data_IF_422657351154
#
_entry.id   IF_422657351154
#
_cell.length_a   1.000
_cell.length_b   1.000
_cell.length_c   1.000
_cell.angle_alpha   90.00
_cell.angle_beta   90.00
_cell.angle_gamma   90.00
#
_symmetry.space_group_name_H-M   'P 1'
#
loop_
_entity.id
_entity.type
_entity.pdbx_description
1 polymer ?
#
# COMPACT_ATOMS: atom_id res chain seq x y z
N UNK A 1 8.98 -15.36 -1.33
CA UNK A 1 8.55 -14.60 -0.61
C UNK A 1 8.48 -13.33 -1.67
N UNK A 2 7.96 -12.13 -0.96
CA UNK A 2 7.59 -11.06 -1.31
C UNK A 2 7.52 -9.85 -0.16
N UNK A 3 8.43 -9.68 0.22
CA UNK A 3 8.69 -8.27 1.00
C UNK A 3 8.66 -6.65 0.98
N UNK A 4 8.01 -5.84 2.13
CA UNK A 4 8.06 -4.58 1.55
C UNK A 4 8.37 -3.74 2.51
N UNK A 5 8.16 -2.52 2.77
CA UNK A 5 8.99 -1.89 3.40
C UNK A 5 7.82 -0.50 3.67
N UNK A 6 7.29 -0.13 4.33
CA UNK A 6 6.10 0.82 4.37
C UNK A 6 6.15 2.20 5.57
N UNK A 7 5.56 3.20 5.76
CA UNK A 7 5.76 4.20 6.60
C UNK A 7 4.12 4.12 6.80
N UNK A 8 3.78 3.56 8.10
CA UNK A 8 2.33 3.80 8.70
C UNK A 8 2.09 5.20 9.13
N UNK A 9 1.28 5.59 9.31
CA UNK A 9 0.14 6.62 10.24
C UNK A 9 0.31 6.32 11.58
N UNK A 10 0.19 7.30 12.62
CA UNK A 10 0.46 6.53 14.17
C UNK A 10 1.44 5.51 14.54
N UNK A 11 1.93 5.00 15.92
CA UNK A 11 2.64 4.51 16.60
C UNK A 11 1.92 2.61 16.93
N UNK A 12 2.72 1.75 15.97
CA UNK A 12 1.98 0.70 16.15
C UNK A 12 2.92 -0.17 17.47
N UNK A 13 2.39 -0.23 18.37
CA UNK A 13 2.97 -0.55 20.00
C UNK A 13 3.21 -2.32 19.55
N UNK A 14 2.83 -2.98 19.17
CA UNK A 14 3.29 -4.28 18.91
C UNK A 14 4.48 -4.42 17.86
N UNK A 15 5.65 -5.17 18.57
CA UNK A 15 6.82 -5.37 17.27
C UNK A 15 6.75 -6.74 16.09
N UNK A 16 5.44 -6.97 16.31
CA UNK A 16 4.80 -7.90 15.54
C UNK A 16 3.49 -8.23 15.52
N UNK A 17 3.11 -7.82 14.38
CA UNK A 17 1.52 -8.59 14.24
C UNK A 17 1.25 -9.40 12.93
N UNK A 18 0.13 -10.30 12.96
CA UNK A 18 -0.56 -10.55 11.78
C UNK A 18 -2.15 -9.77 11.33
N UNK A 19 -2.18 -9.42 10.06
CA UNK A 19 -3.15 -8.87 9.71
C UNK A 19 -3.66 -10.09 8.61
N UNK A 20 -5.21 -10.57 8.90
CA UNK A 20 -6.14 -11.34 8.36
C UNK A 20 -7.51 -10.65 7.68
N UNK A 21 -7.42 -9.28 7.63
CA UNK A 21 -8.81 -8.82 6.57
C UNK A 21 -9.04 -9.36 5.71
N UNK A 22 -9.96 -9.82 5.27
CA UNK A 22 -10.82 -10.35 3.64
C UNK A 22 -10.82 -8.80 2.94
N UNK A 23 -10.60 -9.15 1.76
CA UNK A 23 -10.24 -7.96 1.08
C UNK A 23 -11.35 -8.26 -0.20
N UNK A 24 -12.65 -7.84 -0.56
CA UNK A 24 -13.37 -7.35 -1.55
C UNK A 24 -13.81 -6.19 -2.05
N UNK A 25 -14.45 -6.26 -3.08
CA UNK A 25 -14.95 -5.60 -4.09
C UNK A 25 -16.34 -4.71 -3.84
N UNK A 26 -16.10 -3.15 -3.58
CA UNK A 26 -17.62 -2.71 -3.28
C UNK A 26 -17.69 -1.71 -4.64
N UNK A 27 -19.26 -1.74 -4.62
CA UNK A 27 -19.60 -0.29 -5.64
C UNK A 27 -19.02 0.79 -5.63
N UNK A 28 -18.45 1.95 -6.62
CA UNK A 28 -17.94 2.93 -6.63
C UNK A 28 -17.99 3.94 -7.56
N UNK A 29 -18.66 4.96 -6.94
CA UNK A 29 -19.04 6.00 -8.58
C UNK A 29 -17.60 6.16 -9.58
N UNK A 30 -18.28 6.31 -10.42
CA UNK A 30 -16.64 6.31 -11.72
C UNK A 30 -16.00 5.63 -11.81
N UNK A 31 -15.97 4.78 -10.90
CA UNK A 31 -14.95 3.40 -11.38
C UNK A 31 -15.70 2.44 -11.76
N UNK A 32 -15.08 1.91 -12.95
CA UNK A 32 -16.02 0.19 -13.32
C UNK A 32 -15.69 -0.56 -12.93
N UNK A 33 -16.55 -0.96 -12.20
CA UNK A 33 -16.46 -2.79 -11.61
C UNK A 33 -16.17 -2.38 -9.61
N UNK A 34 -16.32 -0.86 -9.31
CA UNK A 34 -15.88 -0.71 -7.90
C UNK A 34 -14.52 -0.75 -7.76
N UNK A 35 -14.23 -0.71 -6.34
CA UNK A 35 -12.75 -0.86 -5.24
C UNK A 35 -12.89 -1.59 -4.50
N UNK A 36 -11.48 -2.05 -4.21
CA UNK A 36 -10.98 -2.90 -3.38
C UNK A 36 -11.12 -2.36 -1.54
N UNK A 37 -11.51 -2.88 -0.82
CA UNK A 37 -11.82 -2.64 0.58
C UNK A 37 -12.04 -3.66 1.47
N UNK A 38 -11.52 -3.81 2.96
CA UNK A 38 -11.37 -4.42 3.89
C UNK A 38 -13.08 -5.15 4.11
N UNK A 39 -13.62 -6.13 3.94
CA UNK A 39 -14.88 -6.40 3.67
C UNK A 39 -14.94 -8.27 4.19
N UNK A 40 -15.59 -8.23 4.96
CA UNK A 40 -16.20 -9.68 5.69
C UNK A 40 -16.62 -10.79 4.74
N UNK A 41 -17.26 -10.13 4.07
CA UNK A 41 -17.51 -11.43 2.51
C UNK A 41 -16.57 -11.13 1.49
N UNK A 42 -15.38 -10.06 1.35
CA UNK A 42 -14.42 -10.38 0.66
C UNK A 42 -13.80 -12.32 0.59
N UNK A 43 -12.43 -12.05 -0.05
CA UNK A 43 -11.58 -13.00 0.07
C UNK A 43 -10.23 -13.29 0.97
N UNK A 44 -10.54 -14.31 2.22
CA UNK A 44 -9.68 -14.19 2.92
C UNK A 44 -7.57 -13.46 2.72
N UNK A 45 -7.31 -13.18 3.20
CA UNK A 45 -5.56 -11.94 2.82
C UNK A 45 -5.27 -12.42 4.14
N UNK A 46 -3.78 -12.41 3.67
CA UNK A 46 -2.99 -12.36 5.00
C UNK A 46 -1.47 -11.89 4.62
N UNK A 47 -0.95 -10.64 6.11
CA UNK A 47 0.03 -10.28 5.86
C UNK A 47 1.05 -10.02 7.08
N UNK A 48 2.21 -10.53 7.04
CA UNK A 48 2.94 -10.40 8.70
C UNK A 48 3.87 -8.97 8.77
N UNK A 49 3.37 -8.53 9.85
CA UNK A 49 4.02 -6.98 9.96
C UNK A 49 5.07 -6.93 10.90
N UNK A 50 6.04 -6.45 10.68
CA UNK A 50 7.47 -6.05 11.77
C UNK A 50 7.56 -4.48 11.64
N UNK A 51 7.64 -4.14 12.57
CA UNK A 51 7.95 -2.27 13.05
C UNK A 51 9.27 -2.97 13.15
N UNK A 52 10.11 -1.98 12.77
CA UNK A 52 11.63 -1.36 11.91
C UNK A 52 12.29 -0.18 12.43
N UNK A 53 10.93 0.32 12.81
CA UNK A 53 11.64 1.76 13.88
C UNK A 53 9.93 2.50 13.82
N UNK A 54 9.98 3.59 14.80
CA UNK A 54 8.94 4.49 15.84
C UNK A 54 9.27 6.06 15.72
N UNK A 55 8.71 6.59 15.00
CA UNK A 55 8.72 7.95 14.89
C UNK A 55 7.70 8.42 15.81
N UNK A 56 8.31 8.96 16.94
CA UNK A 56 7.25 9.83 18.00
C UNK A 56 6.79 11.50 17.63
N UNK A 57 7.84 11.59 16.71
CA UNK A 57 7.68 12.94 16.78
C UNK A 57 6.56 13.31 15.67
N UNK A 58 7.11 12.32 14.30
CA UNK A 58 5.75 12.85 13.35
C UNK A 58 4.53 11.82 13.76
N UNK A 59 4.36 10.76 14.49
CA UNK A 59 3.56 10.26 14.68
C UNK A 59 3.36 8.96 13.81
N UNK A 60 4.76 7.93 13.32
CA UNK A 60 4.66 7.62 12.08
C UNK A 60 5.30 6.18 12.76
N UNK A 61 5.06 5.10 11.67
CA UNK A 61 6.24 3.80 12.11
C UNK A 61 6.22 2.91 10.67
N UNK A 62 7.66 2.71 10.48
CA UNK A 62 8.33 1.94 9.70
C UNK A 62 8.33 0.68 10.38
N UNK A 63 7.57 0.14 8.74
CA UNK A 63 7.36 -1.50 9.13
C UNK A 63 7.55 -2.23 7.97
N UNK A 64 8.12 -3.48 7.85
CA UNK A 64 8.16 -4.18 7.05
C UNK A 64 7.34 -5.01 7.05
N UNK A 65 6.05 -5.56 5.38
CA UNK A 65 5.35 -6.27 5.47
C UNK A 65 5.83 -7.65 4.49
N UNK A 66 5.35 -8.95 5.07
CA UNK A 66 5.59 -10.12 4.55
C UNK A 66 4.47 -10.34 3.68
N UNK A 67 4.10 -9.92 2.66
CA UNK A 67 2.38 -11.01 2.11
C UNK A 67 2.43 -12.14 1.99
N UNK A 68 1.32 -12.97 2.11
CA UNK A 68 1.13 -14.47 2.31
C UNK A 68 0.20 -15.00 1.19
N UNK A 69 -0.41 -13.67 0.49
CA UNK A 69 -1.75 -13.82 -0.57
C UNK A 69 -1.47 -12.34 -1.31
N UNK A 70 -1.66 -12.88 -2.30
CA UNK A 70 -1.18 -11.49 -3.36
C UNK A 70 -3.06 -10.79 -3.74
N UNK A 71 -3.84 -10.12 -2.92
CA UNK A 71 -4.78 -9.41 -3.33
C UNK A 71 -4.82 -7.84 -4.04
N UNK A 72 -5.71 -7.21 -4.32
CA UNK A 72 -5.21 -6.04 -4.52
C UNK A 72 -5.33 -4.97 -3.37
N UNK A 73 -4.15 -3.92 -3.17
CA UNK A 73 -3.73 -3.03 -2.46
C UNK A 73 -3.93 -3.46 -1.31
N UNK A 74 -3.48 -5.21 -1.23
CA UNK A 74 -3.47 -5.59 0.36
C UNK A 74 -2.79 -4.83 1.30
N UNK A 75 -1.25 -4.34 1.40
CA UNK A 75 -0.93 -3.90 2.15
C UNK A 75 -1.74 -2.14 2.84
N UNK A 76 -1.96 -2.08 1.53
CA UNK A 76 -2.68 -0.32 1.87
C UNK A 76 -3.63 -0.73 2.87
N UNK A 77 -4.84 -1.21 2.23
CA UNK A 77 -6.12 -1.93 3.08
C UNK A 77 -6.04 -2.72 4.30
N UNK A 78 -4.81 -3.48 4.64
CA UNK A 78 -4.46 -4.25 5.92
C UNK A 78 -4.20 -3.22 7.08
N UNK A 79 -3.39 -2.45 6.43
CA UNK A 79 -2.47 -1.09 7.60
C UNK A 79 -3.39 -0.23 8.21
N UNK A 80 -4.54 0.07 7.12
CA UNK A 80 -5.44 0.98 6.78
C UNK A 80 -6.96 0.06 7.96
N UNK A 81 -6.92 -1.17 8.11
CA UNK A 81 -7.75 -1.88 8.59
C UNK A 81 -7.48 -2.09 9.95
N UNK A 82 -6.00 -2.08 9.79
CA UNK A 82 -5.48 -1.94 12.06
C UNK A 82 -5.33 -0.77 12.45
N UNK A 83 -6.14 0.66 11.80
CA UNK A 83 -5.71 1.85 12.07
C UNK A 83 -4.50 2.75 11.75
N UNK A 84 -4.13 1.99 10.95
CA UNK A 84 -2.59 2.70 10.81
C UNK A 84 -2.42 2.79 9.03
N UNK A 85 -3.15 3.50 8.48
CA UNK A 85 -3.07 3.80 6.84
C UNK A 85 -1.80 4.30 6.42
N UNK A 86 -1.44 3.88 5.17
CA UNK A 86 -0.46 4.47 4.86
C UNK A 86 -0.10 6.40 5.00
N UNK A 87 1.02 6.41 5.27
CA UNK A 87 1.53 8.08 5.43
C UNK A 87 1.14 8.61 3.87
N UNK A 88 0.67 9.62 3.50
CA UNK A 88 0.47 9.88 1.96
C UNK A 88 -0.34 8.87 0.97
N UNK A 89 -1.04 8.02 1.73
CA UNK A 89 -2.76 7.32 1.03
C UNK A 89 -3.73 8.52 0.62
N UNK A 90 -3.32 8.89 -0.57
CA UNK A 90 -4.74 9.51 -0.68
C UNK A 90 -6.14 8.74 -0.36
N UNK A 91 -6.34 7.41 -0.63
CA UNK A 91 -7.61 6.91 -0.80
C UNK A 91 -8.27 5.95 0.38
N UNK A 92 -6.85 5.39 1.00
CA UNK A 92 -7.63 4.83 2.23
C UNK A 92 -7.25 5.28 3.69
N UNK A 93 -8.25 4.89 4.47
CA UNK A 93 -8.60 5.29 5.79
C UNK A 93 -8.88 4.47 6.94
N UNK A 94 -8.64 4.79 7.81
CA UNK A 94 -9.09 3.71 9.17
C UNK A 94 -10.11 3.38 8.83
N UNK A 95 -9.97 1.89 9.37
CA UNK A 95 -10.74 0.51 9.12
C UNK A 95 -10.89 -0.08 7.69
N UNK A 96 -9.61 0.05 6.38
CA UNK A 96 -9.31 -0.27 5.34
C UNK A 96 -10.49 0.14 4.18
N UNK A 97 -11.45 1.22 4.57
CA UNK A 97 -12.22 1.86 3.48
C UNK A 97 -11.69 2.75 2.50
N UNK A 98 -11.97 3.27 1.66
CA UNK A 98 -12.08 4.25 0.76
C UNK A 98 -12.36 5.73 1.11
N UNK A 99 -11.93 6.61 1.29
CA UNK A 99 -11.88 8.02 1.63
C UNK A 99 -13.87 8.15 0.66
N UNK A 100 -14.95 8.12 0.92
CA UNK A 100 -15.85 8.53 -0.07
C UNK A 100 -15.63 10.06 -0.13
N UNK A 101 -15.62 10.69 -1.12
CA UNK A 101 -15.67 12.60 -1.14
C UNK A 101 -17.16 12.65 -0.53
N UNK A 102 -16.81 13.24 0.26
CA UNK A 102 -18.55 13.74 1.21
C UNK A 102 -19.15 14.62 0.29
N UNK A 103 -20.17 14.64 0.17
CA UNK A 103 -21.57 14.64 -0.51
C UNK A 103 -21.54 15.30 -1.68
N UNK A 104 -21.29 14.35 -3.32
CA UNK A 104 -21.89 14.99 -4.04
C UNK A 104 -23.46 15.15 -3.61
N UNK A 105 -23.16 16.21 -3.52
CA UNK A 105 -24.92 17.25 -3.82
C UNK A 105 -24.48 16.72 -5.80
N UNK A 106 -25.29 15.88 -6.06
CA UNK A 106 -24.99 15.94 -7.66
C UNK A 106 -25.75 17.02 -7.97
N UNK A 107 -25.23 18.20 -8.20
CA UNK A 107 -25.55 18.80 -9.83
C UNK A 107 -24.60 18.41 -10.81
N UNK A 108 -25.56 17.39 -11.42
CA UNK A 108 -25.51 17.19 -12.66
C UNK A 108 -24.74 18.38 -14.07
N UNK A 109 -23.62 18.41 -14.12
CA UNK A 109 -23.73 18.76 -15.71
C UNK A 109 -22.49 18.26 -16.18
N UNK A 110 -22.67 16.73 -16.12
CA UNK A 110 -21.84 16.37 -17.34
C UNK A 110 -22.34 17.17 -18.83
N UNK A 111 -21.04 17.88 -18.91
CA UNK A 111 -20.51 17.97 -20.32
C UNK A 111 -19.26 18.93 -20.43
N UNK A 112 -19.03 19.85 -19.60
CA UNK A 112 -17.37 20.41 -19.75
C UNK A 112 -16.38 19.77 -20.14
N UNK A 113 -15.18 19.77 -20.79
CA UNK A 113 -13.97 19.19 -20.79
C UNK A 113 -13.08 19.73 -19.78
N UNK A 114 -11.81 19.42 -19.30
CA UNK A 114 -10.79 19.58 -18.62
C UNK A 114 -10.10 20.58 -19.25
N UNK A 115 -9.67 21.70 -19.26
CA UNK A 115 -8.98 22.68 -20.24
C UNK A 115 -7.88 22.29 -20.78
N UNK A 116 -7.41 20.76 -20.32
CA UNK A 116 -6.65 19.95 -21.24
C UNK A 116 -7.06 19.45 -22.32
N UNK A 117 -8.50 19.34 -22.69
CA UNK A 117 -9.41 18.27 -23.57
C UNK A 117 -9.71 16.75 -22.75
N UNK A 118 -9.15 16.65 -21.46
CA UNK A 118 -9.48 15.94 -20.67
C UNK A 118 -10.54 15.75 -20.37
N UNK A 119 -11.16 14.02 -19.58
CA UNK A 119 -12.61 14.46 -18.80
C UNK A 119 -12.04 14.67 -17.54
N UNK A 120 -12.72 15.64 -17.08
CA UNK A 120 -12.53 16.01 -15.63
C UNK A 120 -13.05 15.09 -14.75
N UNK A 121 -11.75 15.07 -13.92
CA UNK A 121 -10.92 13.79 -12.95
C UNK A 121 -12.59 14.00 -11.77
N UNK A 122 -13.18 13.25 -11.68
CA UNK A 122 -14.53 12.89 -10.71
C UNK A 122 -13.73 13.51 -8.77
N UNK A 123 -14.37 14.15 -8.54
CA UNK A 123 -13.76 14.99 -7.20
C UNK A 123 -13.85 14.01 -6.23
N UNK A 124 -12.06 12.79 -5.82
CA UNK A 124 -11.64 12.01 -5.21
C UNK A 124 -10.28 11.30 -5.30
N UNK A 125 -10.28 10.67 -4.88
CA UNK A 125 -9.28 9.84 -4.62
C UNK A 125 -9.13 8.29 -5.56
N UNK A 126 -8.17 8.17 -6.55
CA UNK A 126 -8.40 7.39 -8.00
C UNK A 126 -7.24 5.59 -6.87
N UNK A 127 -7.74 4.37 -7.67
CA UNK A 127 -7.11 3.55 -7.19
C UNK A 127 -4.98 3.83 -7.54
N UNK A 128 -4.93 4.41 -8.67
CA UNK A 128 -3.94 4.79 -9.66
C UNK A 128 -3.08 6.01 -9.15
N UNK A 129 -4.05 7.01 -7.75
CA UNK A 129 -3.16 7.83 -6.65
C UNK A 129 -1.92 7.77 -6.27
N UNK A 130 -1.12 8.04 -6.82
CA UNK A 130 0.74 7.67 -6.13
C UNK A 130 0.26 8.84 -4.50
N UNK A 131 1.68 8.81 -3.85
CA UNK A 131 1.52 9.88 -2.75
C UNK A 131 1.78 8.87 -1.41
N UNK A 132 1.41 7.64 -1.23
CA UNK A 132 1.37 6.65 -0.07
C UNK A 132 3.45 6.22 -0.59
N UNK A 133 3.73 6.32 0.98
CA UNK A 133 5.14 5.47 1.27
C UNK A 133 4.85 3.77 1.20
N UNK A 134 5.05 3.10 0.28
CA UNK A 134 5.54 1.76 -0.19
C UNK A 134 6.41 1.11 -1.18
N UNK A 135 7.05 0.35 -0.67
CA UNK A 135 8.37 -0.17 -1.37
C UNK A 135 8.27 -1.28 -1.26
N UNK A 136 8.99 -2.12 -2.90
CA UNK A 136 9.14 -3.57 -2.73
C UNK A 136 10.29 -4.13 -2.65
N UNK A 137 10.72 -4.27 -1.63
CA UNK A 137 11.90 -4.42 -1.25
C UNK A 137 12.59 -5.72 -1.54
N UNK A 138 12.36 -6.75 -1.24
CA UNK A 138 12.61 -8.16 -1.10
C UNK A 138 11.87 -8.78 -2.07
N UNK A 139 12.01 -9.58 -3.12
CA UNK A 139 11.11 -10.70 -3.73
C UNK A 139 12.45 -12.06 -3.83
N UNK A 140 11.42 -13.09 -3.39
CA UNK A 140 12.43 -14.28 -3.46
C UNK A 140 11.77 -15.58 -4.20
N UNK A 141 11.93 -16.08 -4.98
CA UNK A 141 11.66 -17.28 -5.98
C UNK A 141 12.49 -18.39 -6.51
N UNK A 142 12.28 -19.80 -6.72
CA UNK A 142 12.12 -20.84 -7.64
C UNK A 142 12.34 -20.33 -8.97
N UNK A 143 13.55 -20.13 -9.84
CA UNK A 143 13.71 -19.83 -11.17
C UNK A 143 13.18 -21.04 -11.70
N UNK A 144 12.11 -20.96 -12.83
CA UNK A 144 11.29 -21.81 -13.50
C UNK A 144 11.84 -22.86 -14.39
N UNK A 145 13.27 -22.65 -14.60
CA UNK A 145 13.93 -23.30 -15.41
C UNK A 145 15.35 -23.99 -14.58
N UNK A 146 16.20 -23.52 -13.99
CA UNK A 146 17.19 -23.78 -13.31
C UNK A 146 16.68 -24.32 -11.83
N UNK A 147 15.42 -23.66 -11.49
CA UNK A 147 14.74 -24.49 -10.09
C UNK A 147 15.59 -24.37 -9.28
N UNK A 148 17.06 -23.09 -9.39
CA UNK A 148 17.82 -22.30 -8.22
C UNK A 148 17.41 -20.83 -7.48
N UNK A 149 17.23 -21.02 -6.24
CA UNK A 149 16.92 -20.17 -5.67
C UNK A 149 16.99 -18.52 -5.91
N UNK A 150 16.28 -17.67 -6.39
CA UNK A 150 16.78 -16.32 -6.70
C UNK A 150 16.44 -15.51 -5.88
N UNK A 151 17.12 -14.81 -5.74
CA UNK A 151 16.93 -13.21 -4.36
C UNK A 151 16.97 -11.96 -4.88
N UNK A 152 15.73 -11.08 -5.27
CA UNK A 152 16.30 -9.97 -5.66
C UNK A 152 15.78 -9.02 -4.94
N UNK A 153 16.78 -7.99 -4.72
CA UNK A 153 16.80 -6.98 -4.00
C UNK A 153 16.51 -5.78 -4.11
N UNK A 154 16.01 -4.60 -4.03
CA UNK A 154 15.79 -3.22 -4.79
C UNK A 154 15.71 -2.56 -3.33
N UNK A 155 16.74 -1.81 -3.12
CA UNK A 155 16.75 -0.80 -2.04
C UNK A 155 16.05 0.12 -1.74
N UNK A 156 15.42 0.31 -0.64
CA UNK A 156 14.17 1.01 0.17
C UNK A 156 14.75 2.47 -0.60
N UNK A 157 13.44 3.48 -1.13
CA UNK A 157 14.32 4.78 -1.09
C UNK A 157 14.27 5.69 0.39
N UNK A 158 15.22 6.56 0.77
CA UNK A 158 15.14 7.08 2.05
C UNK A 158 14.26 7.09 3.34
N UNK A 159 13.59 7.69 2.43
CA UNK A 159 12.23 7.83 3.57
C UNK A 159 11.48 6.25 4.05
N UNK A 160 12.22 5.36 3.84
CA UNK A 160 11.61 3.76 3.84
C UNK A 160 12.93 3.13 4.13
N UNK A 161 13.82 3.77 4.53
CA UNK A 161 15.59 3.11 5.51
C UNK A 161 15.40 3.38 6.58
N UNK A 162 15.52 2.34 7.34
CA UNK A 162 15.85 2.37 8.99
C UNK A 162 17.04 3.47 9.31
N UNK A 163 16.72 4.47 10.60
CA UNK A 163 17.37 5.04 10.94
C UNK A 163 18.93 4.48 10.87
N UNK A 164 20.16 4.87 9.91
CA UNK A 164 21.64 4.02 10.30
C UNK A 164 21.69 3.13 9.41
N UNK A 165 20.99 2.85 8.43
CA UNK A 165 20.87 1.67 7.17
C UNK A 165 21.94 2.33 5.98
N UNK A 166 23.15 1.67 5.99
CA UNK A 166 23.97 2.00 4.91
C UNK A 166 23.70 1.28 3.70
N UNK A 167 23.64 1.79 2.56
CA UNK A 167 23.23 1.11 1.23
C UNK A 167 24.55 0.67 0.98
N UNK A 168 24.61 -0.90 1.40
CA UNK A 168 25.30 -1.66 0.72
C UNK A 168 25.10 -2.18 -1.00
N UNK A 169 25.66 -1.05 -1.80
CA UNK A 169 25.98 -1.45 -3.17
C UNK A 169 26.89 -2.18 -3.12
N UNK A 170 26.26 -3.32 -3.57
CA UNK A 170 27.07 -4.31 -3.97
C UNK A 170 27.26 -4.21 -5.81
N UNK A 171 28.06 -2.99 -6.24
CA UNK A 171 28.67 -3.38 -7.52
C UNK A 171 29.25 -4.43 -7.81
N UNK A 172 28.78 -5.38 -8.49
CA UNK A 172 29.34 -6.72 -9.25
C UNK A 172 30.63 -5.96 -10.10
N UNK A 173 31.43 -5.84 -9.86
CA UNK A 173 32.64 -5.22 -10.65
C UNK A 173 33.00 -6.98 -11.81
N UNK A 174 32.37 -6.76 -12.69
CA UNK A 174 33.18 -7.97 -13.83
C UNK A 174 34.24 -7.15 -14.20
N UNK A 175 35.52 -8.70 -14.01
CA UNK A 175 36.82 -8.05 -14.14
C UNK A 175 37.10 -9.49 -15.44
#
# INVERSE_FOLDING_TARGET
MKTYRALAKGIIVADEMTLDYAIGKVPYVGVAGGLYMASTAGKPSQSKVKVLWRDHVNSCTLVQVNILTGRPHQIRIHLAAAGHPLVGDPLYVEGGIVLQGANSDCHENESTPAEDGGYRRIDGALPGDCGYFLHAWRLEFHHPISHENVVVIAPPPPALQMPGEMQNTTSNSDD
#
